data_IF_024636168594
#
_entry.id   IF_024636168594
#
_cell.length_a   1.000
_cell.length_b   1.000
_cell.length_c   1.000
_cell.angle_alpha   90.00
_cell.angle_beta   90.00
_cell.angle_gamma   90.00
#
_symmetry.space_group_name_H-M   'P 1'
#
loop_
_entity.id
_entity.type
_entity.pdbx_description
1 polymer ?
#
# COMPACT_ATOMS: atom_id res chain seq x y z
N UNK A 1 4.92 4.07 -23.08
CA UNK A 1 5.98 4.04 -22.48
C UNK A 1 5.78 4.43 -21.10
N UNK A 2 6.29 3.97 -20.51
CA UNK A 2 6.15 4.59 -18.66
C UNK A 2 7.48 6.01 -18.12
N UNK A 3 6.80 6.85 -17.74
CA UNK A 3 7.47 8.03 -17.30
C UNK A 3 8.55 7.29 -16.25
N UNK A 4 9.64 8.43 -16.67
CA UNK A 4 10.58 7.86 -15.07
C UNK A 4 10.58 8.15 -13.64
N UNK A 5 10.81 7.68 -13.05
CA UNK A 5 10.26 7.88 -11.50
C UNK A 5 10.56 9.56 -11.20
N UNK A 6 11.54 9.66 -10.93
CA UNK A 6 12.09 11.21 -10.52
C UNK A 6 11.49 12.20 -11.33
N UNK A 7 10.45 12.48 -12.56
CA UNK A 7 8.78 12.93 -13.25
C UNK A 7 7.65 12.36 -12.27
N UNK A 8 7.31 10.91 -12.59
CA UNK A 8 5.79 10.97 -11.98
C UNK A 8 6.39 10.92 -10.37
N UNK A 9 6.95 10.47 -9.53
CA UNK A 9 6.90 10.73 -7.84
C UNK A 9 6.39 12.37 -7.35
N UNK A 10 6.96 13.47 -7.56
CA UNK A 10 6.43 14.35 -7.51
C UNK A 10 4.92 14.98 -8.02
N UNK A 11 4.80 14.52 -9.64
CA UNK A 11 3.36 14.45 -9.81
C UNK A 11 2.56 13.30 -9.06
N UNK A 12 2.81 12.65 -8.17
CA UNK A 12 2.08 12.15 -7.74
C UNK A 12 1.95 12.45 -6.39
N UNK A 13 3.03 13.21 -5.56
CA UNK A 13 2.72 14.28 -4.38
C UNK A 13 1.76 15.27 -4.74
N UNK A 14 1.69 15.61 -6.02
CA UNK A 14 1.21 16.60 -6.09
C UNK A 14 -0.58 16.51 -5.91
N UNK A 15 -0.80 14.98 -6.15
CA UNK A 15 -2.14 14.49 -6.87
C UNK A 15 -2.31 14.58 -5.14
N UNK A 16 -1.75 13.45 -4.52
CA UNK A 16 -1.49 13.29 -3.30
C UNK A 16 -2.33 14.60 -2.04
N UNK A 17 -1.66 15.99 -2.53
CA UNK A 17 -1.98 17.51 -1.94
C UNK A 17 -3.55 17.58 -2.32
N UNK A 18 -3.53 17.36 -3.40
CA UNK A 18 -4.58 18.02 -3.99
C UNK A 18 -6.14 17.01 -3.88
N UNK A 19 -6.40 15.57 -3.98
CA UNK A 19 -7.33 14.56 -3.76
C UNK A 19 -7.43 13.86 -2.12
N UNK A 20 -6.01 13.74 -1.57
CA UNK A 20 -6.05 12.80 -0.42
C UNK A 20 -6.00 13.92 0.80
N UNK A 21 -5.11 14.53 0.71
CA UNK A 21 -4.32 15.44 2.31
C UNK A 21 -5.91 17.05 2.45
N UNK A 22 -6.36 16.23 3.79
CA UNK A 22 -7.05 17.91 4.42
C UNK A 22 -6.38 18.92 5.60
N UNK A 23 -6.29 19.27 5.78
CA UNK A 23 -6.23 20.13 7.06
C UNK A 23 -7.00 20.82 7.64
N UNK A 24 -7.69 20.55 8.90
CA UNK A 24 -8.75 20.58 9.71
C UNK A 24 -8.65 20.27 11.19
N UNK A 25 -9.65 19.99 11.78
CA UNK A 25 -9.91 19.04 13.01
C UNK A 25 -10.47 18.35 12.87
N UNK A 26 -9.74 17.18 12.93
CA UNK A 26 -10.49 15.78 12.88
C UNK A 26 -10.66 14.52 14.17
N UNK A 27 -11.83 13.36 14.05
CA UNK A 27 -11.76 12.87 15.24
C UNK A 27 -11.50 11.75 14.15
N UNK A 28 -10.35 10.86 14.40
CA UNK A 28 -9.89 9.22 13.92
C UNK A 28 -10.87 8.35 14.41
N UNK A 29 -10.75 7.31 13.43
CA UNK A 29 -11.72 5.91 14.17
C UNK A 29 -10.94 5.35 15.45
N UNK A 30 -9.82 6.27 15.80
CA UNK A 30 -9.71 5.48 16.84
C UNK A 30 -10.01 6.48 18.13
N UNK A 31 -10.55 7.80 18.43
CA UNK A 31 -11.12 8.80 18.84
C UNK A 31 -10.34 9.52 19.32
N UNK A 32 -8.72 9.84 18.36
CA UNK A 32 -8.07 10.97 18.72
C UNK A 32 -8.24 11.80 18.02
N UNK A 33 -7.87 12.75 18.36
CA UNK A 33 -8.24 14.01 17.61
C UNK A 33 -6.89 14.58 16.53
N UNK A 34 -7.21 14.63 15.70
CA UNK A 34 -6.33 15.50 14.57
C UNK A 34 -6.31 16.31 13.24
N UNK A 35 -5.26 17.49 13.73
CA UNK A 35 -5.42 18.56 12.54
C UNK A 35 -4.80 18.21 11.38
N UNK A 36 -5.00 16.97 11.04
CA UNK A 36 -5.18 16.63 9.18
C UNK A 36 -5.97 15.36 9.28
N UNK A 37 -6.49 15.26 8.14
CA UNK A 37 -7.08 13.72 7.63
C UNK A 37 -6.49 13.90 5.86
N UNK A 38 -6.48 11.85 6.39
CA UNK A 38 -5.87 11.78 4.84
C UNK A 38 -6.40 10.43 4.56
N UNK A 39 -7.04 10.29 3.14
CA UNK A 39 -7.48 9.33 2.67
C UNK A 39 -6.92 9.41 0.96
N UNK A 40 -5.87 8.28 0.51
CA UNK A 40 -5.46 7.77 -0.80
C UNK A 40 -6.52 7.09 -1.85
N UNK A 41 -7.49 6.54 -1.57
CA UNK A 41 -8.07 6.23 -2.20
C UNK A 41 -8.73 7.63 -3.78
N UNK A 42 -8.73 8.41 -3.28
CA UNK A 42 -9.24 9.38 -4.58
C UNK A 42 -8.25 9.70 -5.39
N UNK A 43 -7.18 9.50 -5.11
CA UNK A 43 -5.50 9.25 -5.53
C UNK A 43 -5.18 8.09 -6.47
N UNK A 44 -5.61 6.80 -5.70
CA UNK A 44 -5.18 5.21 -5.93
C UNK A 44 -6.58 4.94 -7.08
N UNK A 45 -7.47 5.49 -7.04
CA UNK A 45 -8.34 5.00 -7.84
C UNK A 45 -8.47 6.23 -8.92
N UNK A 46 -7.60 7.16 -9.11
CA UNK A 46 -7.18 8.45 -10.19
C UNK A 46 -6.97 7.59 -11.24
N UNK A 47 -7.03 7.67 -12.57
CA UNK A 47 -6.42 7.07 -13.93
C UNK A 47 -4.61 7.01 -13.57
N UNK A 48 -4.05 8.38 -13.75
CA UNK A 48 -2.80 8.98 -13.63
C UNK A 48 -2.55 8.54 -11.84
N UNK A 49 -2.95 8.95 -10.70
CA UNK A 49 -2.83 8.50 -9.42
C UNK A 49 -2.67 6.96 -9.24
N UNK A 50 -3.38 6.18 -9.73
CA UNK A 50 -3.14 4.46 -9.84
C UNK A 50 -1.50 4.16 -10.93
N UNK A 51 -1.62 4.59 -11.93
CA UNK A 51 -0.42 4.63 -12.73
C UNK A 51 0.67 4.75 -11.86
N UNK A 52 1.02 6.02 -11.50
CA UNK A 52 2.25 6.97 -10.99
C UNK A 52 2.17 6.15 -9.77
N UNK A 53 1.38 5.56 -8.71
CA UNK A 53 1.62 4.54 -7.26
C UNK A 53 1.84 3.28 -7.79
N UNK A 54 1.53 3.00 -8.98
CA UNK A 54 2.24 1.27 -9.90
C UNK A 54 3.85 1.54 -9.86
N UNK A 55 4.00 2.73 -10.44
CA UNK A 55 5.61 2.87 -11.13
C UNK A 55 6.56 2.79 -9.95
N UNK A 56 5.77 3.59 -9.09
CA UNK A 56 6.68 4.18 -7.92
C UNK A 56 7.18 3.25 -6.28
N UNK A 57 5.94 2.22 -6.55
CA UNK A 57 6.40 1.11 -5.46
C UNK A 57 6.92 -0.05 -5.95
N UNK A 58 6.63 -0.42 -7.57
CA UNK A 58 7.27 -1.55 -8.42
C UNK A 58 8.44 -1.86 -7.74
N UNK A 59 9.53 -0.65 -8.08
CA UNK A 59 10.75 -0.56 -7.87
C UNK A 59 11.55 -1.03 -6.06
N UNK A 60 10.34 -0.77 -5.32
CA UNK A 60 10.68 -0.53 -3.76
C UNK A 60 10.28 -2.43 -3.33
N UNK A 61 9.90 -3.15 -4.12
CA UNK A 61 9.82 -4.28 -3.90
C UNK A 61 10.81 -5.46 -3.59
N UNK A 62 11.09 -5.96 -2.63
CA UNK A 62 12.49 -6.70 -2.84
C UNK A 62 12.79 -8.01 -3.73
N UNK A 63 14.06 -7.76 -4.59
CA UNK A 63 14.42 -9.23 -5.34
C UNK A 63 13.29 -10.39 -5.13
N UNK A 64 12.89 -10.55 -6.28
CA UNK A 64 12.29 -12.35 -6.54
C UNK A 64 10.52 -12.37 -5.45
N UNK A 65 10.26 -11.18 -5.22
CA UNK A 65 8.52 -10.97 -4.88
C UNK A 65 8.18 -11.69 -6.25
N UNK A 66 7.23 -12.68 -5.82
CA UNK A 66 6.26 -13.50 -7.09
C UNK A 66 5.58 -12.63 -6.85
N UNK A 67 4.51 -12.30 -5.83
CA UNK A 67 3.17 -11.53 -5.57
C UNK A 67 3.44 -10.45 -4.92
N UNK A 68 2.33 -9.28 -5.22
CA UNK A 68 1.87 -8.28 -4.22
C UNK A 68 0.14 -8.35 -3.29
N UNK A 69 0.15 -8.29 -2.29
CA UNK A 69 -0.99 -8.61 -2.16
C UNK A 69 -1.86 -7.44 -0.79
N UNK A 70 -2.34 -6.88 -0.23
CA UNK A 70 -2.89 -6.44 0.87
C UNK A 70 -4.49 -6.61 1.30
N UNK A 71 -4.60 -5.83 2.58
CA UNK A 71 -6.22 -5.91 3.18
C UNK A 71 -6.89 -5.13 2.49
N UNK A 72 -8.10 -5.69 1.84
CA UNK A 72 -9.24 -4.78 1.12
C UNK A 72 -9.57 -3.61 2.09
N UNK A 73 -10.29 -2.47 1.94
CA UNK A 73 -10.18 -2.05 0.66
C UNK A 73 -9.24 -1.11 -0.32
N UNK A 74 -8.64 -0.37 1.25
CA UNK A 74 -7.28 0.65 1.16
C UNK A 74 -6.35 -0.17 0.13
N UNK A 75 -5.56 -1.61 0.38
CA UNK A 75 -4.81 -2.00 -0.75
C UNK A 75 -5.08 -2.47 -2.28
N UNK A 76 -6.53 -2.59 -1.98
CA UNK A 76 -7.14 -3.19 -3.50
C UNK A 76 -6.32 -2.23 -4.83
N UNK A 77 -6.73 -1.34 -4.63
CA UNK A 77 -6.42 -0.14 -5.95
C UNK A 77 -4.94 -0.62 -6.15
N UNK A 78 -3.90 -0.29 -5.54
CA UNK A 78 -2.80 0.01 -5.20
C UNK A 78 -2.22 -1.81 -5.84
N UNK A 79 -2.43 -2.68 -5.08
CA UNK A 79 -1.75 -4.12 -5.82
C UNK A 79 -2.69 -4.24 -6.86
N UNK A 80 -3.67 -3.96 -7.05
CA UNK A 80 -4.02 -3.79 -9.29
C UNK A 80 -2.94 -3.27 -9.61
N UNK A 81 -2.63 -1.81 -9.03
CA UNK A 81 -1.87 -0.86 -10.05
C UNK A 81 -0.27 -1.49 -10.15
N UNK A 82 0.09 -2.47 -9.24
CA UNK A 82 1.25 -2.60 -9.02
C UNK A 82 1.19 -3.63 -10.37
N UNK A 83 0.45 -4.55 -10.03
CA UNK A 83 0.13 -5.49 -11.09
C UNK A 83 0.24 -5.33 -12.49
N UNK A 84 -0.94 -4.27 -12.77
CA UNK A 84 -0.86 -3.65 -13.81
C UNK A 84 0.91 -3.46 -14.55
N UNK A 85 1.38 -2.17 -13.75
CA UNK A 85 2.27 -2.10 -14.10
C UNK A 85 3.92 -2.82 -14.45
N UNK A 86 3.57 -3.81 -13.35
CA UNK A 86 4.61 -5.27 -13.62
C UNK A 86 4.78 -5.39 -14.98
N UNK A 87 3.43 -5.97 -15.45
CA UNK A 87 3.32 -6.64 -16.86
C UNK A 87 3.85 -5.88 -17.88
N UNK A 88 3.42 -4.42 -17.70
CA UNK A 88 3.87 -3.17 -18.66
C UNK A 88 5.64 -3.24 -18.59
N UNK A 89 5.85 -3.64 -17.77
CA UNK A 89 7.69 -4.10 -17.40
C UNK A 89 7.98 -5.02 -17.72
N UNK A 90 7.63 -6.20 -18.41
CA UNK A 90 7.74 -7.65 -18.84
C UNK A 90 8.04 -8.23 -17.64
N UNK A 91 8.06 -7.93 -16.90
CA UNK A 91 8.10 -8.46 -15.39
C UNK A 91 6.59 -9.11 -14.52
N UNK A 92 5.51 -9.89 -14.99
CA UNK A 92 4.26 -10.03 -14.61
C UNK A 92 4.35 -10.21 -13.18
N UNK A 93 3.68 -9.42 -11.88
CA UNK A 93 3.56 -9.90 -10.39
C UNK A 93 1.64 -10.13 -10.49
N UNK A 94 1.25 -11.20 -10.00
CA UNK A 94 -0.02 -11.20 -9.81
C UNK A 94 -0.49 -10.12 -8.23
N UNK A 95 -1.64 -9.94 -8.48
CA UNK A 95 -2.30 -9.24 -7.19
C UNK A 95 -2.87 -9.93 -6.43
N UNK A 96 -3.07 -10.34 -5.21
CA UNK A 96 -3.72 -10.90 -4.04
C UNK A 96 -4.48 -9.67 -3.29
N UNK A 97 -5.66 -10.18 -3.27
CA UNK A 97 -6.77 -9.28 -2.21
C UNK A 97 -6.90 -10.09 -0.87
N UNK A 98 -6.61 -9.17 0.51
CA UNK A 98 -6.42 -10.07 1.52
C UNK A 98 -7.90 -9.41 2.12
N UNK A 99 -8.36 -10.26 2.36
CA UNK A 99 -10.23 -10.25 3.04
C UNK A 99 -10.10 -9.24 4.35
N UNK A 100 -11.12 -8.88 4.71
CA UNK A 100 -11.19 -8.54 6.48
C UNK A 100 -11.59 -9.74 6.97
N UNK A 101 -12.54 -10.36 6.14
CA UNK A 101 -13.64 -11.03 6.53
C UNK A 101 -13.69 -12.75 6.15
N UNK A 102 -13.93 -13.67 6.51
CA UNK A 102 -13.93 -14.77 5.55
C UNK A 102 -15.05 -14.80 4.40
N UNK A 103 -15.32 -15.55 3.76
CA UNK A 103 -15.86 -15.87 2.50
C UNK A 103 -16.78 -16.73 3.50
N UNK A 104 -18.50 -16.12 3.36
CA UNK A 104 -19.55 -16.48 3.73
C UNK A 104 -20.45 -17.87 3.44
N UNK A 105 -19.60 -18.24 2.00
CA UNK A 105 -20.74 -19.35 1.60
C UNK A 105 -18.89 -19.87 0.72
N UNK A 106 -19.02 -21.58 0.83
CA UNK A 106 -17.96 -22.50 0.05
C UNK A 106 -16.37 -22.66 0.86
N UNK A 107 -15.35 -22.21 0.32
CA UNK A 107 -14.28 -22.11 1.06
C UNK A 107 -13.66 -21.28 2.03
N UNK A 108 -13.85 -20.83 2.85
CA UNK A 108 -13.57 -20.05 4.01
C UNK A 108 -12.22 -19.21 3.49
N UNK A 109 -12.19 -18.87 2.16
CA UNK A 109 -11.19 -18.26 1.45
C UNK A 109 -10.87 -16.61 2.22
N UNK A 110 -10.08 -16.31 2.62
CA UNK A 110 -9.31 -14.81 3.15
C UNK A 110 -8.68 -14.30 2.43
N UNK A 111 -7.78 -15.28 1.14
CA UNK A 111 -7.30 -14.29 -0.31
C UNK A 111 -8.15 -14.62 -0.94
N UNK A 112 -8.38 -13.70 -2.06
CA UNK A 112 -8.83 -13.48 -3.55
C UNK A 112 -7.02 -13.43 -4.73
N UNK A 113 -7.33 -13.83 -5.74
CA UNK A 113 -6.31 -14.20 -6.64
C UNK A 113 -5.94 -15.02 -6.97
N UNK A 114 -4.77 -15.20 -7.46
CA UNK A 114 -4.43 -16.34 -8.55
C UNK A 114 -3.83 -17.52 -7.09
N UNK A 115 -3.85 -18.73 -7.20
CA UNK A 115 -3.18 -19.71 -5.96
C UNK A 115 -1.89 -19.35 -6.40
N UNK A 116 -1.16 -19.43 -5.27
CA UNK A 116 0.75 -19.67 -5.87
C UNK A 116 0.83 -20.76 -5.38
N UNK A 117 2.56 -21.22 -5.29
CA UNK A 117 2.90 -22.35 -4.84
C UNK A 117 3.55 -21.88 -3.43
N UNK A 118 3.50 -22.91 -2.73
CA UNK A 118 4.01 -22.72 -1.03
C UNK A 118 4.98 -21.98 -1.09
N UNK A 119 5.71 -21.40 -0.17
CA UNK A 119 6.06 -20.50 -0.02
C UNK A 119 7.01 -19.67 -1.10
N UNK A 120 6.19 -19.25 -1.84
CA UNK A 120 5.87 -17.91 -2.46
C UNK A 120 5.98 -16.44 -2.03
N UNK A 121 7.30 -15.65 -1.99
CA UNK A 121 7.48 -14.64 -1.80
C UNK A 121 6.25 -13.68 -2.53
N UNK A 122 5.67 -12.53 -1.19
CA UNK A 122 4.36 -12.07 -0.71
C UNK A 122 5.07 -10.79 -0.57
N UNK A 123 5.10 -9.65 -1.00
CA UNK A 123 5.06 -8.19 -0.25
C UNK A 123 3.53 -7.81 -0.07
N UNK A 124 3.55 -7.09 0.90
CA UNK A 124 2.00 -6.81 1.41
C UNK A 124 2.09 -4.51 1.14
N UNK A 125 1.17 -4.75 0.37
CA UNK A 125 0.89 -3.05 0.41
C UNK A 125 -0.04 -2.39 1.25
N UNK A 126 -0.02 -1.01 1.82
CA UNK A 126 -0.48 -0.52 2.33
C UNK A 126 -1.16 1.21 1.30
N UNK A 127 -2.14 1.65 1.65
CA UNK A 127 -2.27 2.76 1.18
C UNK A 127 -1.97 4.06 2.05
N UNK A 128 -2.32 3.63 3.32
CA UNK A 128 -1.72 4.50 4.42
C UNK A 128 -1.37 4.10 6.03
N UNK A 129 -0.08 4.10 5.56
CA UNK A 129 0.22 3.23 7.50
C UNK A 129 0.11 4.25 8.50
N UNK A 130 -0.14 3.53 9.73
CA UNK A 130 -0.24 4.19 11.03
C UNK A 130 0.13 3.75 11.98
N UNK A 131 -0.06 2.72 12.75
CA UNK A 131 0.56 1.76 13.57
C UNK A 131 1.09 0.35 12.91
N UNK A 132 0.59 0.31 11.95
CA UNK A 132 0.78 -1.05 10.68
C UNK A 132 -0.18 -1.99 10.89
N UNK A 133 -1.32 -1.97 11.83
CA UNK A 133 -2.20 -2.94 12.45
C UNK A 133 -2.89 -3.62 10.96
N UNK A 134 -3.57 -2.85 10.10
CA UNK A 134 -4.39 -3.20 8.80
C UNK A 134 -3.03 -4.50 8.19
N UNK A 135 -1.87 -3.27 7.85
CA UNK A 135 -0.60 -4.57 7.16
C UNK A 135 -0.30 -5.44 8.17
N UNK A 136 -0.30 -6.01 9.55
CA UNK A 136 -0.12 -7.08 9.91
C UNK A 136 -1.04 -8.19 9.59
N UNK A 137 -2.30 -7.72 9.68
CA UNK A 137 -3.26 -8.65 9.47
C UNK A 137 -3.47 -9.68 8.49
N UNK A 138 -2.63 -8.53 7.05
CA UNK A 138 -2.79 -9.29 5.98
C UNK A 138 -1.41 -10.24 5.90
N UNK A 139 0.04 -9.87 6.63
CA UNK A 139 0.88 -10.42 6.98
C UNK A 139 0.75 -11.48 7.64
N UNK A 140 -0.59 -11.76 9.06
CA UNK A 140 -0.85 -12.92 9.11
C UNK A 140 -1.41 -13.84 8.38
N UNK A 141 -2.82 -13.33 7.19
CA UNK A 141 -3.48 -14.21 7.06
C UNK A 141 -2.68 -14.67 5.53
N UNK A 142 -1.71 -14.02 4.94
CA UNK A 142 -0.85 -14.82 3.83
C UNK A 142 0.02 -15.84 4.50
N UNK A 143 0.72 -15.18 5.85
CA UNK A 143 1.80 -16.78 6.11
C UNK A 143 0.82 -17.95 6.71
N UNK A 144 -0.45 -17.73 7.15
CA UNK A 144 -1.31 -18.79 7.08
C UNK A 144 -1.60 -19.55 6.43
N UNK A 145 -1.69 -18.55 4.83
CA UNK A 145 -1.93 -19.77 3.73
C UNK A 145 -0.66 -20.37 2.98
N UNK A 146 0.58 -19.89 3.88
CA UNK A 146 1.62 -21.00 3.45
C UNK A 146 2.92 -19.82 2.57
N UNK A 147 2.14 -18.60 2.55
CA UNK A 147 3.55 -17.71 1.67
C UNK A 147 4.07 -16.96 2.65
N UNK A 148 5.25 -16.73 2.45
CA UNK A 148 6.33 -15.95 2.56
C UNK A 148 6.34 -14.68 2.39
N UNK A 149 6.17 -14.05 3.86
CA UNK A 149 6.04 -12.61 3.72
C UNK A 149 7.37 -11.79 4.88
N UNK A 150 7.96 -10.87 3.77
CA UNK A 150 9.24 -10.30 4.06
C UNK A 150 9.52 -8.59 4.52
N UNK A 151 8.09 -7.93 3.38
CA UNK A 151 7.84 -6.65 3.41
C UNK A 151 7.12 -6.27 3.30
N UNK A 152 6.50 -4.61 3.84
CA UNK A 152 5.78 -4.32 3.63
C UNK A 152 5.66 -2.76 3.07
N UNK A 153 4.90 -2.59 2.18
CA UNK A 153 5.16 -1.29 1.48
C UNK A 153 4.22 -0.70 1.43
N UNK A 154 4.54 0.76 1.99
CA UNK A 154 3.54 1.66 2.31
C UNK A 154 3.07 2.68 1.27
N UNK A 155 2.08 3.53 0.46
CA UNK A 155 1.83 4.95 -0.07
C UNK A 155 2.56 6.32 1.22
N UNK A 156 1.71 6.03 2.27
CA UNK A 156 2.20 7.36 2.91
C UNK A 156 2.15 6.27 4.32
N UNK A 157 3.62 6.72 5.05
CA UNK A 157 3.83 6.56 6.20
C UNK A 157 3.36 8.17 7.17
N UNK A 158 2.25 7.74 8.58
CA UNK A 158 2.05 8.78 8.58
C UNK A 158 2.72 8.98 10.48
N UNK A 159 3.82 8.12 10.16
CA UNK A 159 5.00 7.64 11.14
C UNK A 159 4.53 7.89 12.55
N UNK A 160 3.69 6.64 12.74
CA UNK A 160 2.69 6.71 13.95
C UNK A 160 3.50 5.18 14.75
N UNK A 161 4.67 4.82 14.67
CA UNK A 161 5.39 3.56 15.33
C UNK A 161 5.19 2.10 14.23
N UNK A 162 4.38 2.38 13.17
CA UNK A 162 4.56 1.20 12.15
C UNK A 162 6.02 0.77 11.64
N UNK A 163 6.90 1.50 11.67
CA UNK A 163 8.40 0.86 11.16
C UNK A 163 8.79 0.17 12.00
N UNK A 164 8.33 0.48 13.36
CA UNK A 164 9.21 -0.43 14.69
C UNK A 164 8.35 -1.26 14.96
N UNK A 165 6.52 -1.62 14.42
CA UNK A 165 6.09 -2.61 14.53
C UNK A 165 6.45 -3.55 13.86
N UNK A 166 6.71 -3.30 12.23
CA UNK A 166 7.55 -4.26 11.28
C UNK A 166 8.47 -4.54 12.08
N UNK A 167 9.71 -4.50 12.07
CA UNK A 167 10.86 -4.29 13.00
C UNK A 167 10.57 -5.63 13.61
N UNK A 168 10.11 -5.46 14.63
CA UNK A 168 9.85 -6.30 15.74
C UNK A 168 8.98 -7.57 14.72
N UNK A 169 8.58 -7.58 13.89
CA UNK A 169 7.85 -9.51 13.23
C UNK A 169 8.62 -9.15 12.28
N UNK A 170 9.88 -9.14 11.68
CA UNK A 170 11.03 -9.73 10.63
C UNK A 170 10.40 -8.79 9.39
N UNK A 171 10.03 -7.77 9.58
CA UNK A 171 9.42 -7.60 8.34
C UNK A 171 10.40 -5.98 7.61
N UNK A 172 10.98 -6.00 6.50
CA UNK A 172 11.37 -4.88 5.78
C UNK A 172 10.19 -3.97 5.76
N UNK A 173 10.47 -2.21 5.87
CA UNK A 173 9.34 -1.44 5.71
C UNK A 173 9.90 -0.49 4.70
N UNK A 174 9.42 -0.24 3.62
CA UNK A 174 9.74 1.38 3.01
C UNK A 174 8.29 2.29 2.97
N UNK A 175 8.19 3.37 2.39
CA UNK A 175 7.16 3.92 2.11
C UNK A 175 7.48 5.06 1.00
N UNK A 176 6.45 5.30 -0.18
CA UNK A 176 6.77 6.24 -1.20
C UNK A 176 7.01 7.31 -0.75
N UNK A 177 6.28 8.29 0.34
CA UNK A 177 6.01 9.20 0.92
C UNK A 177 5.78 9.22 2.88
N UNK A 178 6.23 10.02 3.63
CA UNK A 178 6.21 10.18 4.53
C UNK A 178 5.07 11.43 4.65
N UNK A 179 4.14 11.65 6.03
CA UNK A 179 3.21 12.65 6.37
C UNK A 179 3.75 13.61 6.07
N UNK A 180 5.12 13.81 6.62
CA UNK A 180 5.97 15.07 7.48
C UNK A 180 6.25 15.61 5.53
N UNK A 181 6.87 14.82 4.77
CA UNK A 181 6.74 15.21 3.07
C UNK A 181 5.75 15.83 2.46
N UNK A 182 4.61 14.82 2.99
CA UNK A 182 3.28 15.65 2.34
C UNK A 182 2.94 17.24 2.61
N UNK A 183 3.39 17.05 4.48
CA UNK A 183 2.52 18.32 4.89
C UNK A 183 3.56 19.64 3.94
N UNK A 184 5.05 19.27 4.36
CA UNK A 184 5.45 20.36 3.76
C UNK A 184 5.72 20.94 2.11
N UNK A 185 4.91 19.86 1.70
CA UNK A 185 4.67 20.34 0.05
C UNK A 185 3.55 21.00 0.09
N UNK A 186 2.13 20.28 0.72
CA UNK A 186 0.91 20.72 0.55
C UNK A 186 0.86 22.43 0.72
N UNK A 187 1.98 22.76 2.05
CA UNK A 187 2.24 24.23 2.94
C UNK A 187 2.50 24.96 1.55
N UNK A 188 3.32 24.67 0.59
CA UNK A 188 3.99 25.41 -0.11
C UNK A 188 3.40 25.84 -1.49
N UNK A 189 2.17 25.04 -1.35
CA UNK A 189 1.17 24.86 -2.82
C UNK A 189 0.24 26.02 -2.33
N UNK A 190 -0.58 25.92 -1.12
CA UNK A 190 -1.72 27.06 -0.46
C UNK A 190 -1.22 27.86 0.48
#
# INVERSE_FOLDING_TARGET
MLEPISVVRPLLLDLLCQLAYQQGDFVLSSGQRSNYYINCKPVTLHPFGALWTGQVILPLLLPHTEAVGGLTLGADPIVTAVSVVSALTHCPIPGLIVRKQAKGHGTQAWIEGVTLRPDSLVAVLEDVVTTGSSAMQAVTRLREAGYQVKQVVALVDRLQGAKECFVQHGLEFSAVFTIEELRCHCAQRF
#
